data_IF_495262111955
#
_entry.id   IF_495262111955
#
_cell.length_a   1.000
_cell.length_b   1.000
_cell.length_c   1.000
_cell.angle_alpha   90.00
_cell.angle_beta   90.00
_cell.angle_gamma   90.00
#
_symmetry.space_group_name_H-M   'P 1'
#
loop_
_entity.id
_entity.type
_entity.pdbx_description
1 polymer ?
#
# COMPACT_ATOMS: atom_id res chain seq x y z
N UNK A 1 -25.42 -26.07 -12.21
CA UNK A 1 -24.33 -24.86 -11.21
C UNK A 1 -23.14 -25.65 -11.07
N UNK A 2 -22.02 -25.74 -12.20
CA UNK A 2 -20.87 -26.58 -11.68
C UNK A 2 -20.11 -26.50 -10.77
N UNK A 3 -19.75 -27.23 -9.37
CA UNK A 3 -19.23 -26.93 -8.70
C UNK A 3 -17.54 -26.54 -9.06
N UNK A 4 -17.26 -26.05 -8.47
CA UNK A 4 -14.96 -26.26 -8.97
C UNK A 4 -14.70 -26.64 -8.36
N UNK A 5 -13.78 -27.76 -8.84
CA UNK A 5 -12.85 -28.49 -7.97
C UNK A 5 -12.16 -28.09 -6.47
N UNK A 6 -12.14 -28.47 -6.01
CA UNK A 6 -11.17 -28.03 -4.89
C UNK A 6 -9.80 -27.53 -5.51
N UNK A 7 -9.14 -27.57 -6.19
CA UNK A 7 -8.08 -27.23 -7.04
C UNK A 7 -8.28 -26.15 -7.53
N UNK A 8 -9.61 -25.79 -8.18
CA UNK A 8 -9.72 -24.28 -8.59
C UNK A 8 -9.96 -22.90 -7.06
N UNK A 9 -10.40 -23.59 -6.25
CA UNK A 9 -10.77 -22.98 -5.09
C UNK A 9 -9.47 -22.52 -4.34
N UNK A 10 -8.36 -23.77 -4.12
CA UNK A 10 -7.14 -23.44 -3.94
C UNK A 10 -6.46 -22.45 -5.19
N UNK A 11 -6.69 -22.66 -6.59
CA UNK A 11 -5.65 -21.57 -7.40
C UNK A 11 -6.47 -20.24 -7.22
N UNK A 12 -7.84 -19.86 -7.03
CA UNK A 12 -8.09 -18.53 -6.56
C UNK A 12 -7.76 -18.27 -5.25
N UNK A 13 -7.95 -18.71 -4.46
CA UNK A 13 -7.06 -18.49 -3.01
C UNK A 13 -5.77 -17.92 -2.98
N UNK A 14 -4.80 -18.69 -3.83
CA UNK A 14 -3.36 -18.65 -4.25
C UNK A 14 -3.71 -16.66 -4.91
N UNK A 15 -4.52 -16.37 -5.96
CA UNK A 15 -4.48 -15.66 -6.29
C UNK A 15 -4.68 -14.14 -5.90
N UNK A 16 -5.78 -14.08 -4.82
CA UNK A 16 -6.16 -13.19 -3.98
C UNK A 16 -4.75 -12.72 -2.37
N UNK A 17 -4.33 -14.01 -2.40
CA UNK A 17 -2.98 -14.06 -1.05
C UNK A 17 -2.13 -13.00 -1.91
N UNK A 18 -1.90 -13.87 -3.46
CA UNK A 18 -1.11 -12.57 -4.17
C UNK A 18 -1.07 -11.00 -4.27
N UNK A 19 -2.41 -10.77 -4.34
CA UNK A 19 -2.80 -9.77 -4.46
C UNK A 19 -3.09 -8.75 -3.36
N UNK A 20 -3.35 -9.29 -1.95
CA UNK A 20 -3.00 -8.89 -0.83
C UNK A 20 -1.51 -8.75 -0.69
N UNK A 21 -0.95 -9.44 -0.76
CA UNK A 21 0.83 -9.66 -0.28
C UNK A 21 1.28 -8.14 -1.46
N UNK A 22 0.41 -7.56 -2.22
CA UNK A 22 1.01 -6.04 -3.52
C UNK A 22 0.39 -5.52 -2.57
N UNK A 23 -0.88 -5.27 -2.00
CA UNK A 23 -1.22 -4.36 -1.13
C UNK A 23 -0.39 -4.11 -0.30
N UNK A 24 -0.18 -4.84 0.82
CA UNK A 24 0.67 -4.77 2.17
C UNK A 24 2.24 -4.28 1.49
N UNK A 25 2.26 -4.56 0.60
CA UNK A 25 4.05 -3.76 -0.08
C UNK A 25 3.89 -2.34 -0.46
N UNK A 26 2.37 -1.98 -0.59
CA UNK A 26 1.58 -0.40 -0.48
C UNK A 26 1.89 -0.09 0.23
N UNK A 27 1.29 -0.58 1.42
CA UNK A 27 1.17 -0.33 2.62
C UNK A 27 2.43 0.18 3.37
N UNK A 28 3.14 -0.87 2.98
CA UNK A 28 4.30 -0.94 3.56
C UNK A 28 5.61 0.36 3.47
N UNK A 29 5.32 0.79 1.96
CA UNK A 29 6.16 2.34 1.45
C UNK A 29 5.69 3.19 2.39
N UNK A 30 3.93 3.12 2.08
CA UNK A 30 3.71 4.29 2.44
C UNK A 30 4.18 4.88 4.06
N UNK A 31 3.95 4.10 4.88
CA UNK A 31 4.49 3.59 6.32
C UNK A 31 5.94 4.40 6.17
N UNK A 32 6.77 4.23 5.64
CA UNK A 32 7.88 4.38 5.57
C UNK A 32 8.64 5.70 5.38
N UNK A 33 7.49 5.96 3.82
CA UNK A 33 7.98 7.60 3.81
C UNK A 33 6.58 8.56 4.97
N UNK A 34 5.84 7.82 5.41
CA UNK A 34 5.49 8.52 6.52
C UNK A 34 5.92 8.93 7.82
N UNK A 35 7.06 7.98 7.96
CA UNK A 35 7.87 7.91 9.13
C UNK A 35 8.69 8.90 8.79
N UNK A 36 9.41 8.59 7.79
CA UNK A 36 10.59 9.56 7.34
C UNK A 36 10.40 11.09 7.66
N UNK A 37 8.81 11.21 6.76
CA UNK A 37 8.49 12.67 7.16
C UNK A 37 8.68 13.16 8.23
N UNK A 38 8.04 12.63 9.06
CA UNK A 38 7.93 12.77 10.64
C UNK A 38 9.01 13.10 11.25
N UNK A 39 10.18 12.00 11.17
CA UNK A 39 11.65 11.80 11.44
C UNK A 39 12.42 13.56 10.88
N UNK A 40 11.94 14.03 9.62
CA UNK A 40 12.68 15.40 9.41
C UNK A 40 12.37 15.76 10.05
N UNK A 41 10.70 16.11 9.85
CA UNK A 41 10.31 17.52 10.74
C UNK A 41 10.34 17.46 12.16
N UNK A 42 11.25 16.53 13.36
CA UNK A 42 10.91 16.31 14.45
C UNK A 42 12.46 17.36 14.26
N UNK A 43 13.47 16.85 13.53
CA UNK A 43 14.31 16.86 13.73
C UNK A 43 15.36 18.32 13.17
N UNK A 44 15.81 19.08 14.22
CA UNK A 44 15.93 20.87 14.29
C UNK A 44 17.39 21.31 12.71
N UNK A 45 18.35 20.04 13.14
CA UNK A 45 19.13 19.97 12.14
C UNK A 45 19.09 19.10 10.41
N UNK A 46 17.56 19.08 10.23
CA UNK A 46 17.16 18.94 9.05
C UNK A 46 16.18 19.79 8.60
N UNK A 47 16.17 21.01 9.43
CA UNK A 47 15.24 22.04 8.59
C UNK A 47 15.57 22.33 7.43
N UNK A 48 16.13 22.51 6.29
CA UNK A 48 16.45 22.75 5.28
C UNK A 48 15.79 21.63 4.34
N UNK A 49 15.55 20.16 4.87
CA UNK A 49 14.84 19.28 4.41
C UNK A 49 13.82 19.30 4.43
N UNK A 50 12.85 20.19 5.20
CA UNK A 50 11.46 20.34 6.02
C UNK A 50 10.21 20.12 4.18
N UNK A 51 10.66 20.74 2.94
CA UNK A 51 10.57 21.18 1.94
C UNK A 51 10.64 19.63 1.17
N UNK A 52 11.25 19.07 1.58
CA UNK A 52 11.34 16.84 1.10
C UNK A 52 10.41 16.08 2.11
N UNK A 53 10.40 17.10 3.51
CA UNK A 53 9.49 16.25 4.36
C UNK A 53 7.95 16.26 3.99
N UNK A 54 7.62 17.73 3.75
CA UNK A 54 6.22 18.08 3.14
C UNK A 54 6.11 17.32 1.98
N UNK A 55 7.01 16.76 0.84
CA UNK A 55 6.80 16.54 -0.71
C UNK A 55 6.66 14.88 0.22
N UNK A 56 7.71 14.05 0.63
CA UNK A 56 6.98 12.89 1.58
C UNK A 56 5.88 12.35 2.03
N UNK A 57 5.47 13.59 3.56
CA UNK A 57 4.11 13.50 3.84
C UNK A 57 2.75 13.55 2.62
N UNK A 58 2.68 14.39 1.72
CA UNK A 58 1.86 14.46 0.34
C UNK A 58 2.18 13.21 -0.34
N UNK A 59 2.48 12.87 -0.54
CA UNK A 59 3.71 11.13 -1.32
C UNK A 59 2.90 10.07 -0.68
N UNK A 60 2.82 10.09 0.71
CA UNK A 60 2.64 8.88 1.33
C UNK A 60 1.45 8.37 1.29
N UNK A 61 -0.24 9.38 1.54
CA UNK A 61 -1.23 9.27 1.54
C UNK A 61 -1.50 8.91 -0.16
N UNK A 62 -0.60 9.09 -1.00
CA UNK A 62 -0.84 9.26 -2.08
C UNK A 62 -1.06 7.70 -2.96
N UNK A 63 0.24 7.09 -2.54
CA UNK A 63 0.54 5.93 -2.26
C UNK A 63 -0.46 4.85 -1.78
N UNK A 64 -1.09 5.13 -1.07
CA UNK A 64 -2.12 4.67 -0.01
C UNK A 64 -3.31 4.26 -0.82
N UNK A 65 -3.72 5.34 -1.07
CA UNK A 65 -4.94 5.84 -2.17
C UNK A 65 -5.23 4.78 -3.17
N UNK A 66 -3.63 4.88 -4.07
CA UNK A 66 -3.33 4.13 -5.06
C UNK A 66 -3.57 2.48 -4.73
N UNK A 67 -3.11 1.89 -3.67
CA UNK A 67 -2.74 0.88 -3.12
C UNK A 67 -4.46 0.47 -2.89
N UNK A 68 -4.93 1.40 -2.02
CA UNK A 68 -6.08 0.83 -1.35
C UNK A 68 -7.31 1.09 -2.80
N UNK A 69 -7.30 1.88 -3.89
CA UNK A 69 -8.11 1.40 -5.05
C UNK A 69 -7.52 0.45 -5.45
N UNK A 70 -6.56 -0.09 -5.89
CA UNK A 70 -5.97 -0.90 -6.79
C UNK A 70 -6.64 -2.42 -5.77
N UNK A 71 -6.60 -2.20 -4.53
CA UNK A 71 -7.25 -3.34 -3.85
C UNK A 71 -8.63 -3.28 -3.67
N UNK A 72 -9.47 -2.28 -3.81
CA UNK A 72 -10.99 -2.41 -3.34
C UNK A 72 -11.62 -2.38 -5.29
N UNK A 73 -10.73 -2.24 -6.02
CA UNK A 73 -11.06 -3.02 -7.41
C UNK A 73 -11.07 -4.17 -7.56
N UNK A 74 -10.40 -4.89 -7.24
CA UNK A 74 -10.20 -6.58 -7.43
C UNK A 74 -11.25 -7.25 -6.60
N UNK A 75 -11.15 -6.45 -5.35
CA UNK A 75 -12.44 -6.93 -4.72
C UNK A 75 -13.77 -7.15 -5.04
N UNK A 76 -13.90 -6.16 -5.66
CA UNK A 76 -15.11 -5.59 -6.81
C UNK A 76 -15.32 -6.70 -7.77
N UNK A 77 -14.62 -7.26 -8.34
CA UNK A 77 -15.46 -8.46 -9.71
C UNK A 77 -14.66 -9.72 -9.50
N UNK A 78 -15.13 -9.98 -7.83
CA UNK A 78 -15.73 -11.56 -7.53
C UNK A 78 -16.82 -11.25 -6.71
#
# INVERSE_FOLDING_TARGET
MQKLSYTDKLALDRTLLANERTFLAYFRTAIVFLSSAVAILQLDVLQDLRSLAFFLLGLSPILLVVGGWRYYRLRKKN
#
